data_IF_812536099226
#
_entry.id   IF_812536099226
#
_cell.length_a   1.000
_cell.length_b   1.000
_cell.length_c   1.000
_cell.angle_alpha   90.00
_cell.angle_beta   90.00
_cell.angle_gamma   90.00
#
_symmetry.space_group_name_H-M   'P 1'
#
loop_
_entity.id
_entity.type
_entity.pdbx_description
1 polymer ?
#
# COMPACT_ATOMS: atom_id res chain seq x y z
N UNK A 1 3.46 -13.02 -12.49
CA UNK A 1 3.34 -12.22 -11.82
C UNK A 1 4.00 -11.02 -12.13
N UNK A 2 2.86 -9.89 -11.92
CA UNK A 2 2.89 -8.52 -12.81
C UNK A 2 4.16 -8.15 -12.14
N UNK A 3 4.92 -7.32 -12.51
CA UNK A 3 5.66 -6.34 -12.01
C UNK A 3 5.09 -5.51 -11.03
N UNK A 4 5.74 -5.56 -10.11
CA UNK A 4 5.04 -4.53 -8.59
C UNK A 4 5.51 -3.27 -8.91
N UNK A 5 4.96 -1.87 -9.12
CA UNK A 5 5.58 -0.61 -9.20
C UNK A 5 5.16 0.41 -8.57
N UNK A 6 5.63 1.22 -7.92
CA UNK A 6 5.46 1.98 -7.12
C UNK A 6 4.88 3.65 -7.53
N UNK A 7 4.36 4.36 -6.96
CA UNK A 7 4.65 5.98 -8.14
C UNK A 7 5.11 6.72 -6.84
N UNK A 8 5.69 7.61 -6.87
CA UNK A 8 6.63 8.74 -6.16
C UNK A 8 6.01 9.30 -4.94
N UNK A 9 4.26 8.91 -5.38
CA UNK A 9 3.61 9.96 -3.97
C UNK A 9 2.95 8.95 -3.19
N UNK A 10 3.49 7.52 -3.66
CA UNK A 10 3.59 6.04 -2.92
C UNK A 10 4.66 5.94 -2.11
N UNK A 11 5.88 6.36 -2.54
CA UNK A 11 7.13 5.84 -1.95
C UNK A 11 6.96 7.09 -1.04
N UNK A 12 6.42 8.69 -1.22
CA UNK A 12 6.65 9.62 -0.40
C UNK A 12 5.85 9.49 0.95
N UNK A 13 4.51 9.16 0.88
CA UNK A 13 3.88 8.52 1.91
C UNK A 13 4.35 7.59 2.62
N UNK A 14 4.80 6.29 2.01
CA UNK A 14 5.11 5.28 3.21
C UNK A 14 6.53 5.98 3.66
N UNK A 15 7.49 6.40 2.91
CA UNK A 15 8.58 6.82 3.55
C UNK A 15 8.43 7.37 5.25
N UNK A 16 7.02 8.99 4.76
CA UNK A 16 6.96 10.00 5.70
C UNK A 16 6.12 9.37 7.05
N UNK A 17 5.43 8.19 6.62
CA UNK A 17 4.63 7.62 7.68
C UNK A 17 5.79 6.27 8.66
N UNK A 18 6.53 5.44 7.77
CA UNK A 18 7.74 4.54 8.44
C UNK A 18 8.79 5.93 9.69
N UNK A 19 8.86 6.83 8.36
CA UNK A 19 9.58 7.67 9.49
C UNK A 19 9.01 8.38 11.01
N UNK A 20 8.06 8.51 11.05
CA UNK A 20 7.25 9.02 11.92
C UNK A 20 7.24 7.66 13.05
N UNK A 21 6.55 6.99 12.30
CA UNK A 21 6.88 5.62 13.79
C UNK A 21 8.01 5.46 14.57
N UNK A 22 9.10 5.48 13.12
CA UNK A 22 10.64 5.38 13.40
C UNK A 22 11.34 5.98 14.71
N UNK A 23 10.41 7.63 14.67
CA UNK A 23 10.52 7.88 15.57
C UNK A 23 10.51 7.97 17.39
N UNK A 24 9.66 7.18 16.92
CA UNK A 24 9.02 6.58 18.16
C UNK A 24 9.45 4.94 18.37
N UNK A 25 9.37 4.06 18.11
CA UNK A 25 9.91 2.59 17.62
C UNK A 25 9.89 2.39 16.13
N UNK A 26 11.20 2.54 16.06
CA UNK A 26 11.85 1.64 14.56
C UNK A 26 11.53 0.24 14.48
N UNK A 27 11.47 -0.79 15.74
CA UNK A 27 11.24 -1.98 15.02
C UNK A 27 9.62 -1.90 15.02
N UNK A 28 8.73 -1.36 15.43
CA UNK A 28 7.35 -1.44 14.70
C UNK A 28 7.74 -0.84 13.82
N UNK A 29 8.40 0.28 13.22
CA UNK A 29 7.83 1.05 11.46
C UNK A 29 8.88 -0.33 10.73
N UNK A 30 9.29 -0.92 10.83
CA UNK A 30 9.62 -2.18 10.34
C UNK A 30 8.80 -2.99 10.42
N UNK A 31 8.64 -3.82 11.08
CA UNK A 31 7.33 -4.59 11.25
C UNK A 31 6.55 -4.05 10.19
N UNK A 32 5.94 -2.84 9.97
CA UNK A 32 4.56 -2.22 9.46
C UNK A 32 4.92 -1.87 7.99
N UNK A 33 6.40 -2.01 7.82
CA UNK A 33 7.20 -1.82 6.29
C UNK A 33 6.78 -3.35 5.69
N UNK A 34 7.40 -3.85 6.51
CA UNK A 34 7.29 -5.64 5.95
C UNK A 34 6.17 -6.56 5.78
N UNK A 35 5.08 -5.83 6.36
CA UNK A 35 3.65 -5.85 6.50
C UNK A 35 3.09 -5.53 5.19
N UNK A 36 2.98 -4.34 4.86
CA UNK A 36 3.13 -3.48 3.63
C UNK A 36 3.21 -4.34 2.67
N UNK A 37 4.81 -4.87 2.43
CA UNK A 37 4.97 -5.00 1.06
C UNK A 37 4.72 -7.18 1.41
N UNK A 38 4.62 -7.02 2.22
CA UNK A 38 4.14 -9.16 2.02
C UNK A 38 2.95 -8.90 1.97
N UNK A 39 1.96 -7.87 2.09
CA UNK A 39 0.52 -7.23 1.45
C UNK A 39 -0.03 -7.01 0.22
N UNK A 40 1.29 -6.98 -0.64
CA UNK A 40 0.93 -6.89 -2.15
C UNK A 40 1.62 -7.64 -2.81
N UNK A 41 2.97 -8.88 -2.35
CA UNK A 41 3.02 -10.05 -3.29
C UNK A 41 1.91 -10.89 -3.56
N UNK A 42 0.74 -10.94 -2.54
CA UNK A 42 -0.66 -12.00 -3.57
C UNK A 42 -1.20 -11.33 -4.48
N UNK A 43 -1.48 -9.84 -4.47
CA UNK A 43 -2.04 -8.71 -5.52
C UNK A 43 -1.21 -9.55 -7.06
N UNK A 44 0.22 -9.18 -6.88
CA UNK A 44 0.94 -9.50 -8.13
C UNK A 44 0.42 -10.92 -8.64
N UNK A 45 0.16 -11.97 -7.87
CA UNK A 45 -0.19 -12.89 -8.97
C UNK A 45 -1.97 -13.51 -9.10
N UNK A 46 -2.60 -12.53 -8.15
CA UNK A 46 -3.93 -13.10 -8.07
C UNK A 46 -4.43 -11.26 -7.91
N UNK A 47 -4.60 -10.36 -8.75
CA UNK A 47 -4.83 -9.03 -8.55
C UNK A 47 -6.22 -8.59 -7.91
N UNK A 48 -7.12 -10.03 -9.17
CA UNK A 48 -8.21 -9.89 -8.57
C UNK A 48 -9.08 -9.99 -7.41
N UNK A 49 -8.18 -10.58 -5.97
CA UNK A 49 -8.71 -11.39 -5.00
C UNK A 49 -9.06 -9.71 -3.82
N UNK A 50 -8.94 -8.76 -4.60
CA UNK A 50 -8.81 -7.47 -3.55
C UNK A 50 -10.12 -7.07 -3.72
N UNK A 51 -10.68 -6.12 -2.29
CA UNK A 51 -12.16 -5.48 -3.03
C UNK A 51 -11.53 -4.40 -4.32
N UNK A 52 -12.01 -3.79 -5.04
CA UNK A 52 -12.82 -2.80 -5.63
C UNK A 52 -12.57 -1.52 -4.54
N UNK A 53 -11.74 -0.80 -5.12
CA UNK A 53 -11.74 0.94 -4.32
C UNK A 53 -12.64 1.56 -4.66
N UNK A 54 -12.51 2.93 -3.92
CA UNK A 54 -13.22 4.24 -3.71
C UNK A 54 -13.59 4.85 -5.06
N UNK A 55 -12.00 4.69 -5.76
CA UNK A 55 -12.16 5.51 -7.47
C UNK A 55 -12.15 4.58 -8.08
N UNK A 56 -12.85 4.56 -9.14
CA UNK A 56 -12.94 3.33 -10.36
C UNK A 56 -11.06 3.00 -11.09
N UNK A 57 -11.74 1.91 -11.35
CA UNK A 57 -10.52 1.08 -11.87
C UNK A 57 -8.63 0.89 -10.81
N UNK A 58 -9.25 1.35 -8.94
CA UNK A 58 -8.53 0.68 -8.28
C UNK A 58 -9.32 -0.27 -7.45
N UNK A 59 -7.73 -0.79 -6.52
CA UNK A 59 -8.19 -1.44 -5.62
C UNK A 59 -7.49 -1.59 -4.48
N UNK A 60 -8.05 -2.15 -3.34
CA UNK A 60 -7.83 -1.63 -1.49
C UNK A 60 -7.26 -3.01 -1.02
N UNK A 61 -5.96 -2.99 -0.25
CA UNK A 61 -5.34 -4.15 0.26
C UNK A 61 -5.99 -3.66 1.67
N UNK A 62 -5.97 -4.36 2.37
CA UNK A 62 -6.41 -3.99 3.79
C UNK A 62 -5.04 -4.42 4.77
N UNK A 63 -3.78 -3.95 4.86
CA UNK A 63 -2.50 -4.47 4.99
C UNK A 63 -1.95 -4.34 6.61
N UNK A 64 -2.83 -3.52 7.58
CA UNK A 64 -2.51 -3.23 8.60
C UNK A 64 -4.43 -2.55 8.93
N UNK A 65 -5.10 -3.20 10.60
CA UNK A 65 -6.38 -1.98 10.83
C UNK A 65 -6.30 -1.03 10.35
N UNK A 66 -5.19 -0.20 10.67
CA UNK A 66 -4.82 0.98 10.41
C UNK A 66 -4.71 1.63 8.79
N UNK A 67 -4.04 0.76 7.75
CA UNK A 67 -3.29 1.11 6.70
C UNK A 67 -3.82 0.28 5.59
N UNK A 68 -4.33 1.18 4.55
CA UNK A 68 -4.83 0.42 3.37
C UNK A 68 -4.04 0.77 1.85
N UNK A 69 -3.39 -0.02 1.42
CA UNK A 69 -3.25 -0.24 0.01
C UNK A 69 -3.79 0.14 -1.10
N UNK A 70 -3.66 1.17 -1.90
CA UNK A 70 -4.41 1.26 -2.96
C UNK A 70 -3.37 1.20 -4.38
N UNK A 71 -4.13 0.44 -4.91
CA UNK A 71 -3.28 0.02 -6.58
C UNK A 71 -4.50 -0.07 -8.01
N UNK A 72 -3.71 -0.01 -8.41
CA UNK A 72 -4.46 -0.25 -10.02
C UNK A 72 -3.83 -1.44 -10.72
N UNK A 73 -4.19 -1.70 -11.51
CA UNK A 73 -3.96 -2.62 -12.67
C UNK A 73 -3.70 -2.44 -13.91
N UNK A 74 -1.91 -2.83 -14.42
CA UNK A 74 -1.99 -2.14 -15.72
C UNK A 74 -1.98 -3.64 -17.13
N UNK A 75 -1.69 -3.14 -18.27
CA UNK A 75 -1.53 -4.35 -19.19
C UNK A 75 0.24 -4.56 -18.45
N UNK A 76 0.81 -3.86 -17.64
CA UNK A 76 2.32 -4.60 -17.80
C UNK A 76 2.56 -4.50 -16.17
N UNK A 77 2.35 -4.45 -15.25
CA UNK A 77 2.57 -3.86 -14.02
C UNK A 77 1.40 -3.58 -13.11
N UNK A 78 1.37 -4.10 -11.54
CA UNK A 78 0.74 -3.38 -10.60
C UNK A 78 1.65 -2.19 -10.28
N UNK A 79 0.53 -1.57 -10.34
CA UNK A 79 1.14 -0.09 -9.91
C UNK A 79 0.23 0.37 -8.27
N UNK A 80 1.04 0.81 -7.39
CA UNK A 80 0.66 0.80 -5.89
C UNK A 80 0.79 2.21 -5.80
N UNK A 81 -0.47 2.92 -6.16
CA UNK A 81 -0.99 4.33 -6.12
C UNK A 81 -0.71 5.18 -4.77
N UNK A 82 -1.28 4.52 -3.35
CA UNK A 82 -0.59 4.76 -2.24
C UNK A 82 -1.11 4.39 -0.86
N UNK A 83 -0.61 4.94 0.08
CA UNK A 83 -0.54 4.45 1.01
C UNK A 83 -1.18 4.71 2.15
N UNK A 84 -2.77 4.88 2.64
CA UNK A 84 -3.41 5.67 3.11
C UNK A 84 -4.01 4.93 5.17
N UNK A 85 -3.69 5.63 5.62
CA UNK A 85 -4.46 6.02 7.32
C UNK A 85 -5.99 5.24 7.08
N UNK A 86 -6.18 4.25 7.48
CA UNK A 86 -7.75 4.13 6.82
C UNK A 86 -8.85 4.73 8.48
N UNK A 87 -8.26 5.72 9.32
CA UNK A 87 -9.18 6.10 10.22
C UNK A 87 -8.68 7.90 9.74
N UNK A 88 -7.37 7.78 9.20
CA UNK A 88 -7.41 9.48 8.71
C UNK A 88 -8.45 9.57 7.88
N UNK A 89 -9.01 11.06 7.75
CA UNK A 89 -9.68 11.51 6.35
C UNK A 89 -8.20 11.87 5.50
N UNK A 90 -7.48 11.35 5.14
CA UNK A 90 -6.64 11.33 3.96
C UNK A 90 -7.25 12.13 2.53
N UNK A 91 -7.11 13.56 2.24
CA UNK A 91 -7.75 14.67 2.15
C UNK A 91 -9.15 14.33 1.12
#
# INVERSE_FOLDING_TARGET
>A
MLPIQWTEEAKTDLFALIRFIAHENPFAAQALLTRIEASILPAARYPEMFRAGRVPDTREIIAHPNYIVVYKITRECLLVLSVLHSRQRYP
#
